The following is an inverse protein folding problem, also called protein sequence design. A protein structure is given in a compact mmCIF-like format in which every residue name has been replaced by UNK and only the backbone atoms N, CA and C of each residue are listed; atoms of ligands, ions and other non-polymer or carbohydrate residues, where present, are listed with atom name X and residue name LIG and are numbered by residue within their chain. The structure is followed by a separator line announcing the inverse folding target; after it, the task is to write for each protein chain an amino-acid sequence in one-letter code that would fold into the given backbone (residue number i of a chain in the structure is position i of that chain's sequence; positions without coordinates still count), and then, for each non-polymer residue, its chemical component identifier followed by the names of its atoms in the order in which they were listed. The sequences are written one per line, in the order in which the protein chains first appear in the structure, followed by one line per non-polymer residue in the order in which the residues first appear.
data_IF_858969319530
#
_entry.id   IF_858969319530
#
_cell.length_a   1.000
_cell.length_b   1.000
_cell.length_c   1.000
_cell.angle_alpha   90.00
_cell.angle_beta   90.00
_cell.angle_gamma   90.00
#
_symmetry.space_group_name_H-M   'P 1'
#
loop_
_entity.id
_entity.type
_entity.pdbx_description
1 polymer ?
#
# COMPACT_ATOMS: atom_id res chain seq x y z
N UNK A 1 -30.76 -37.40 23.69
CA UNK A 1 -31.04 -36.87 25.03
C UNK A 1 -30.08 -36.02 25.41
N UNK A 2 -30.48 -35.08 25.84
CA UNK A 2 -29.70 -33.87 26.79
C UNK A 2 -27.92 -33.31 26.75
N UNK A 3 -27.68 -32.76 26.26
CA UNK A 3 -27.01 -31.73 27.02
C UNK A 3 -26.48 -30.51 25.96
N UNK A 4 -26.66 -29.46 26.35
CA UNK A 4 -26.09 -28.08 26.32
C UNK A 4 -25.31 -27.43 25.38
N UNK A 5 -26.17 -26.57 24.89
CA UNK A 5 -25.35 -25.97 23.75
C UNK A 5 -26.34 -24.07 24.20
N UNK A 6 -25.92 -23.94 25.56
CA UNK A 6 -25.78 -22.48 26.03
C UNK A 6 -24.95 -21.58 24.96
N UNK A 7 -25.64 -20.34 24.90
CA UNK A 7 -24.78 -19.44 24.57
C UNK A 7 -24.29 -19.33 22.90
N UNK A 8 -25.11 -18.60 22.35
CA UNK A 8 -24.67 -18.23 20.70
C UNK A 8 -23.66 -17.39 21.29
N UNK A 9 -22.34 -17.43 20.95
CA UNK A 9 -21.30 -16.72 21.19
C UNK A 9 -20.97 -16.12 19.73
N UNK A 10 -21.62 -14.88 20.18
CA UNK A 10 -21.76 -13.55 19.09
C UNK A 10 -19.95 -13.35 19.36
N UNK A 11 -19.23 -13.26 18.82
CA UNK A 11 -18.11 -11.97 17.44
C UNK A 11 -17.46 -12.77 16.46
N UNK A 12 -17.76 -12.90 15.44
CA UNK A 12 -16.64 -13.27 14.23
C UNK A 12 -15.30 -11.45 14.55
N UNK A 13 -15.98 -11.02 15.24
CA UNK A 13 -15.22 -9.44 14.93
C UNK A 13 -13.56 -9.38 15.48
N UNK A 14 -12.82 -10.91 16.20
CA UNK A 14 -11.46 -10.79 16.05
C UNK A 14 -10.68 -11.41 15.55
N UNK A 15 -11.51 -12.04 14.40
CA UNK A 15 -10.60 -13.39 13.60
C UNK A 15 -9.98 -12.53 12.21
N UNK A 16 -11.19 -11.45 11.75
CA UNK A 16 -10.47 -10.86 10.84
C UNK A 16 -9.41 -9.36 11.06
N UNK A 17 -8.72 -9.46 12.28
CA UNK A 17 -8.04 -8.47 12.39
C UNK A 17 -5.93 -8.87 12.23
N UNK A 18 -6.18 -10.42 12.16
CA UNK A 18 -4.95 -10.67 11.54
C UNK A 18 -4.56 -11.18 10.01
N UNK A 19 -5.77 -10.86 8.83
CA UNK A 19 -5.77 -11.18 7.87
C UNK A 19 -5.21 -9.74 7.00
N UNK A 20 -5.55 -8.67 7.72
CA UNK A 20 -5.28 -6.97 6.74
C UNK A 20 -3.99 -7.10 7.50
N UNK A 21 -3.08 -7.78 8.00
CA UNK A 21 -1.71 -7.22 8.37
C UNK A 21 -0.73 -8.06 7.13
N UNK A 22 -1.00 -8.16 6.13
CA UNK A 22 -0.25 -8.19 4.88
C UNK A 22 0.87 -7.24 5.53
N UNK A 23 1.98 -7.52 6.23
CA UNK A 23 3.25 -6.80 5.76
C UNK A 23 3.73 -6.52 4.54
N UNK A 24 2.68 -5.09 4.60
CA UNK A 24 3.14 -4.20 3.06
C UNK A 24 4.97 -4.25 3.31
N UNK A 25 5.65 -5.31 2.92
CA UNK A 25 6.79 -4.92 2.71
C UNK A 25 6.92 -3.67 1.82
N UNK A 26 7.72 -2.71 2.21
CA UNK A 26 7.75 -1.68 1.85
C UNK A 26 8.84 -1.61 0.61
N UNK A 27 8.49 -2.53 -0.95
CA UNK A 27 9.08 -2.56 -1.79
C UNK A 27 8.94 -1.31 -2.17
N UNK A 28 10.03 -0.66 -2.46
CA UNK A 28 10.43 0.47 -3.14
C UNK A 28 9.95 0.49 -4.71
N UNK A 29 9.64 -0.64 -5.10
CA UNK A 29 8.60 -1.00 -6.58
C UNK A 29 7.88 -0.05 -6.43
N UNK A 30 7.40 0.59 -5.64
CA UNK A 30 5.48 1.21 -5.97
C UNK A 30 6.33 2.31 -6.94
N UNK A 31 5.78 2.88 -7.20
CA UNK A 31 5.63 4.41 -8.34
C UNK A 31 4.92 5.39 -7.75
N UNK A 32 4.28 5.54 -7.06
CA UNK A 32 3.17 5.87 -5.83
C UNK A 32 3.47 6.07 -4.41
N UNK A 33 3.74 6.66 -3.57
CA UNK A 33 3.59 6.99 -2.09
C UNK A 33 2.79 8.02 -1.46
N UNK A 34 2.80 8.10 -0.31
CA UNK A 34 1.65 8.75 0.12
C UNK A 34 2.42 9.78 1.22
N UNK A 35 2.13 10.65 0.67
CA UNK A 35 2.85 11.62 1.77
C UNK A 35 2.22 12.06 3.26
N UNK A 36 2.46 12.76 3.96
CA UNK A 36 2.13 13.08 5.37
C UNK A 36 0.45 13.50 5.50
N UNK A 37 0.05 14.29 4.68
CA UNK A 37 -1.62 14.56 4.68
C UNK A 37 -2.24 13.45 4.00
N UNK A 38 -1.47 12.63 3.22
CA UNK A 38 -2.70 10.99 2.76
C UNK A 38 -2.66 11.63 1.59
N UNK A 39 -2.29 12.71 0.78
CA UNK A 39 -1.83 12.40 -0.94
C UNK A 39 -1.18 11.72 -1.19
N UNK A 40 -1.51 11.47 -2.83
CA UNK A 40 -0.45 10.42 -3.78
C UNK A 40 0.40 11.43 -4.39
N UNK A 41 1.58 11.00 -4.33
CA UNK A 41 2.77 11.70 -4.53
C UNK A 41 3.67 10.35 -5.50
N UNK A 42 4.01 11.04 -6.49
CA UNK A 42 5.30 9.95 -7.32
C UNK A 42 6.36 9.72 -6.32
N UNK A 43 6.83 7.96 -6.32
CA UNK A 43 7.63 7.43 -5.63
C UNK A 43 8.93 8.14 -6.16
N UNK A 44 9.82 9.00 -5.41
CA UNK A 44 10.81 9.69 -6.29
C UNK A 44 12.35 8.54 -5.65
N UNK A 45 12.48 7.73 -4.64
CA UNK A 45 13.01 6.74 -4.11
C UNK A 45 13.09 5.41 -5.67
N UNK A 46 11.93 5.66 -6.05
CA UNK A 46 12.05 4.39 -7.24
C UNK A 46 12.59 4.30 -8.25
N UNK A 47 13.62 4.07 -8.33
CA UNK A 47 14.65 4.27 -9.53
C UNK A 47 14.12 4.30 -10.73
N UNK A 48 13.24 3.73 -11.55
CA UNK A 48 12.55 3.71 -12.83
C UNK A 48 11.78 4.94 -12.98
N UNK A 49 11.22 5.57 -11.83
CA UNK A 49 10.70 6.79 -11.67
C UNK A 49 11.62 7.88 -11.95
N UNK A 50 12.02 7.80 -11.24
CA UNK A 50 13.63 8.99 -11.51
C UNK A 50 14.03 8.59 -12.99
N UNK A 51 14.85 7.82 -13.37
CA UNK A 51 15.36 7.36 -14.77
C UNK A 51 13.96 8.02 -15.99
N UNK A 52 12.70 7.59 -15.59
CA UNK A 52 11.75 8.44 -16.42
C UNK A 52 11.16 9.82 -16.50
N UNK A 53 12.12 10.44 -15.06
CA UNK A 53 11.64 11.66 -15.00
C UNK A 53 12.47 12.92 -15.72
N UNK A 54 14.04 12.57 -15.26
CA UNK A 54 15.12 12.63 -16.07
C UNK A 54 14.60 12.53 -17.58
N UNK A 55 14.94 11.41 -17.86
CA UNK A 55 14.61 11.57 -19.21
C UNK A 55 13.52 11.95 -20.17
N UNK A 56 12.62 12.03 -19.68
CA UNK A 56 11.11 13.29 -19.82
C UNK A 56 12.03 15.32 -19.83
N UNK A 57 13.14 14.85 -18.53
CA UNK A 57 13.32 16.14 -18.88
C UNK A 57 14.65 16.36 -19.55
N UNK A 58 15.21 15.83 -20.27
CA UNK A 58 16.25 15.79 -20.92
C UNK A 58 15.41 15.95 -22.29
N UNK A 59 14.49 15.31 -23.37
CA UNK A 59 13.49 15.52 -23.89
C UNK A 59 13.51 17.06 -24.19
N UNK A 60 12.53 17.20 -22.78
CA UNK A 60 11.87 18.80 -23.06
C UNK A 60 12.66 19.77 -23.26
N UNK A 61 14.15 19.53 -22.56
CA UNK A 61 15.34 20.86 -22.59
C UNK A 61 16.08 20.88 -24.11
N UNK A 62 15.99 19.25 -25.03
CA UNK A 62 16.28 19.17 -26.11
C UNK A 62 16.02 19.79 -27.02
N UNK A 63 14.10 20.02 -26.54
CA UNK A 63 13.07 20.46 -27.83
C UNK A 63 13.21 22.05 -27.50
N UNK A 64 13.65 22.55 -26.70
CA UNK A 64 14.14 24.13 -26.43
C UNK A 64 15.38 24.51 -27.40
#
# INVERSE_FOLDING_TARGET
MTKIFGKIISTPGRWMQGVIQQEIEQSNNSKITTDANGNAVLNMDNKQVRESMQARMRELAAKR
#
